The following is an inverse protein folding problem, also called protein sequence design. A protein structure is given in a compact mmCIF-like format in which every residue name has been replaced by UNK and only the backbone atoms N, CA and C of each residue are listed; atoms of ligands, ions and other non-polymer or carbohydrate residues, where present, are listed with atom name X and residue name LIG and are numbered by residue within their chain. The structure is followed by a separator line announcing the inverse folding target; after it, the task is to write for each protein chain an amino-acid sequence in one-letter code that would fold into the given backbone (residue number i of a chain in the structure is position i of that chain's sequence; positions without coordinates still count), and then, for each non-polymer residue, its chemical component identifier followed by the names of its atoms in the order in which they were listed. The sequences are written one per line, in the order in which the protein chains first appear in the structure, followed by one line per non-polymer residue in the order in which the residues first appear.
data_IF_169806059326
#
_entry.id   IF_169806059326
#
_cell.length_a   1.000
_cell.length_b   1.000
_cell.length_c   1.000
_cell.angle_alpha   90.00
_cell.angle_beta   90.00
_cell.angle_gamma   90.00
#
_symmetry.space_group_name_H-M   'P 1'
#
loop_
_entity.id
_entity.type
_entity.pdbx_description
1 polymer ?
#
# COMPACT_ATOMS: atom_id res chain seq x y z
N UNK A 1 2.53 -5.91 5.30
CA UNK A 1 2.75 -3.76 5.42
C UNK A 1 2.98 -4.02 6.52
N UNK A 2 3.86 -2.84 6.43
CA UNK A 2 4.10 -2.26 7.97
C UNK A 2 4.65 -0.85 7.54
N UNK A 3 5.54 -0.55 8.94
CA UNK A 3 6.10 0.92 8.73
C UNK A 3 7.47 0.49 8.30
N UNK A 4 8.43 1.46 8.21
CA UNK A 4 9.70 1.29 7.51
C UNK A 4 10.45 0.80 8.02
N UNK A 5 9.92 0.30 9.61
CA UNK A 5 10.97 -0.11 10.88
C UNK A 5 10.73 -1.26 10.32
N UNK A 6 9.33 -1.97 9.78
CA UNK A 6 9.14 -3.56 9.78
C UNK A 6 9.66 -4.25 8.62
N UNK A 7 10.25 -3.67 7.76
CA UNK A 7 10.60 -3.75 6.42
C UNK A 7 11.64 -4.91 6.52
N UNK A 8 12.57 -4.99 7.40
CA UNK A 8 13.72 -6.46 7.64
C UNK A 8 12.96 -7.01 7.96
N UNK A 9 12.00 -6.74 9.09
CA UNK A 9 11.26 -8.27 9.49
C UNK A 9 10.83 -8.95 8.79
N UNK A 10 9.60 -8.29 8.17
CA UNK A 10 9.00 -8.74 7.05
C UNK A 10 10.28 -9.82 6.05
N UNK A 11 10.92 -9.06 5.47
CA UNK A 11 11.84 -10.39 4.69
C UNK A 11 12.29 -10.94 5.24
N UNK A 12 12.58 -11.08 6.76
CA UNK A 12 13.38 -12.35 7.69
C UNK A 12 12.64 -13.18 7.60
N UNK A 13 11.29 -12.67 8.07
CA UNK A 13 10.23 -13.92 8.69
C UNK A 13 9.05 -14.41 7.98
N UNK A 14 8.90 -13.61 7.06
CA UNK A 14 7.72 -14.03 5.50
C UNK A 14 7.97 -13.98 4.42
N UNK A 15 9.15 -14.06 4.09
CA UNK A 15 9.84 -14.45 2.83
C UNK A 15 10.01 -13.09 1.99
N UNK A 16 9.56 -11.94 2.33
CA UNK A 16 9.37 -10.74 0.95
C UNK A 16 10.17 -11.07 -0.05
N UNK A 17 9.47 -11.43 -1.55
CA UNK A 17 10.70 -10.90 -2.23
C UNK A 17 10.63 -9.36 -3.22
N UNK A 18 9.02 -8.36 -2.67
CA UNK A 18 9.52 -7.59 -3.29
C UNK A 18 8.94 -6.33 -2.47
N UNK A 19 9.20 -5.31 -2.40
CA UNK A 19 9.11 -4.49 -1.54
C UNK A 19 8.39 -2.74 -2.41
N UNK A 20 7.05 -2.41 -1.85
CA UNK A 20 6.50 -1.59 -2.62
C UNK A 20 6.98 -0.38 -1.22
N UNK A 21 7.70 0.89 -1.74
CA UNK A 21 7.58 1.89 -0.92
C UNK A 21 7.19 3.11 -1.26
N UNK A 22 6.38 3.46 -0.37
CA UNK A 22 5.59 4.77 -0.23
C UNK A 22 6.01 5.90 -0.21
N UNK A 23 7.53 6.04 0.37
CA UNK A 23 8.06 7.00 0.88
C UNK A 23 8.47 7.97 -0.11
N UNK A 24 7.94 9.63 -0.35
CA UNK A 24 8.43 10.42 -0.93
C UNK A 24 9.38 10.62 -0.92
N UNK A 25 10.24 10.42 0.23
CA UNK A 25 11.56 11.46 0.55
C UNK A 25 12.99 10.25 0.55
N UNK A 26 12.59 9.16 0.47
CA UNK A 26 13.86 8.37 0.60
C UNK A 26 14.59 7.83 -0.64
N UNK A 27 15.81 7.82 -0.35
CA UNK A 27 16.73 7.96 -0.92
C UNK A 27 17.67 6.75 -1.37
N UNK A 28 16.93 5.62 -0.45
CA UNK A 28 17.34 4.11 -0.31
C UNK A 28 16.31 3.47 0.61
N UNK A 29 16.73 1.87 0.25
CA UNK A 29 15.50 1.21 0.72
C UNK A 29 15.67 1.36 2.36
N UNK A 30 14.66 0.63 2.94
CA UNK A 30 14.61 0.25 4.47
C UNK A 30 15.30 -1.01 4.84
N UNK A 31 16.31 -1.44 3.72
CA UNK A 31 16.61 -2.70 4.09
C UNK A 31 18.07 -3.12 3.08
N UNK A 32 18.23 -3.82 3.24
CA UNK A 32 19.89 -4.29 2.53
C UNK A 32 20.15 -5.23 1.97
N UNK A 33 19.46 -6.30 1.95
CA UNK A 33 19.35 -7.28 1.31
C UNK A 33 18.71 -7.55 -0.57
N UNK A 34 20.28 -8.11 -1.04
CA UNK A 34 20.81 -7.24 -2.73
C UNK A 34 19.33 -8.58 -3.31
N UNK A 35 18.98 -9.12 -2.92
CA UNK A 35 18.14 -10.47 -3.64
C UNK A 35 16.78 -9.66 -3.64
N UNK A 36 16.00 -8.64 -2.98
CA UNK A 36 14.70 -8.28 -2.54
C UNK A 36 14.60 -7.09 -3.91
N UNK A 37 13.07 -6.78 -4.49
CA UNK A 37 13.54 -5.98 -5.17
C UNK A 37 12.82 -4.60 -4.39
N UNK A 38 13.05 -3.43 -4.98
CA UNK A 38 12.80 -2.01 -4.37
C UNK A 38 11.79 -1.54 -5.33
N UNK A 39 10.78 -1.28 -5.27
CA UNK A 39 10.13 -0.53 -6.25
C UNK A 39 9.53 0.93 -5.21
N UNK A 40 9.74 2.33 -5.66
CA UNK A 40 9.78 3.32 -5.01
C UNK A 40 8.24 4.07 -5.54
N UNK A 41 7.18 4.82 -4.67
CA UNK A 41 6.14 5.27 -5.77
C UNK A 41 5.83 6.40 -4.56
N UNK A 42 6.63 7.33 -5.16
CA UNK A 42 6.58 8.65 -4.48
C UNK A 42 5.58 9.57 -4.19
N UNK A 43 5.14 9.04 -3.06
CA UNK A 43 3.79 9.26 -2.33
C UNK A 43 3.91 10.50 -1.39
N UNK A 44 3.13 11.65 -1.03
CA UNK A 44 3.53 12.86 0.16
C UNK A 44 2.44 12.50 0.91
N UNK A 45 2.61 12.34 1.97
CA UNK A 45 1.46 11.48 3.23
C UNK A 45 0.43 12.74 3.32
N UNK A 46 0.48 14.13 2.84
CA UNK A 46 -0.53 14.80 2.82
C UNK A 46 -0.53 15.65 1.59
N UNK A 47 -0.18 15.09 0.60
CA UNK A 47 -0.30 15.95 -0.62
C UNK A 47 -1.19 16.17 -1.44
N UNK A 48 -2.49 16.90 -2.05
CA UNK A 48 -3.07 16.40 -2.52
C UNK A 48 -3.28 16.56 -4.29
N UNK A 49 -2.40 17.12 -4.63
CA UNK A 49 -2.21 17.14 -6.25
C UNK A 49 -1.68 15.48 -6.74
N UNK A 50 -2.27 15.00 -7.84
CA UNK A 50 -2.61 13.45 -8.72
C UNK A 50 -1.88 12.69 -7.90
N UNK A 51 -1.84 12.52 -6.34
CA UNK A 51 -1.95 11.46 -5.54
C UNK A 51 -3.02 10.26 -5.80
N UNK A 52 -3.88 10.23 -7.05
CA UNK A 52 -4.81 9.15 -6.95
C UNK A 52 -3.75 8.41 -8.35
N UNK A 53 -3.03 9.01 -8.79
CA UNK A 53 -2.18 8.50 -10.15
C UNK A 53 -1.11 7.80 -9.47
N UNK A 54 -0.47 8.28 -8.37
CA UNK A 54 0.42 7.48 -7.53
C UNK A 54 -0.29 6.79 -7.25
N UNK A 55 -1.05 6.61 -6.11
CA UNK A 55 -1.61 5.64 -5.59
C UNK A 55 -2.37 4.33 -6.65
N UNK A 56 -3.22 4.49 -8.11
CA UNK A 56 -3.29 3.31 -8.65
C UNK A 56 -1.88 2.74 -9.32
N UNK A 57 -0.62 3.19 -9.22
CA UNK A 57 0.19 2.61 -9.96
C UNK A 57 0.69 1.65 -8.79
N UNK A 58 0.94 2.42 -7.45
CA UNK A 58 1.27 1.60 -6.57
C UNK A 58 0.11 0.35 -6.12
N UNK A 59 -0.93 0.39 -6.49
CA UNK A 59 -2.13 -0.78 -6.47
C UNK A 59 -1.44 -1.52 -7.60
N UNK A 60 -0.98 -1.24 -9.08
CA UNK A 60 -0.62 -2.09 -9.86
C UNK A 60 0.13 -2.98 -9.65
N UNK A 61 1.42 -2.14 -9.25
CA UNK A 61 2.74 -3.01 -9.09
C UNK A 61 2.34 -3.95 -7.81
N UNK A 62 1.75 -3.86 -6.78
CA UNK A 62 2.00 -4.90 -5.82
C UNK A 62 0.96 -6.00 -6.49
N UNK A 63 -0.10 -5.72 -7.24
CA UNK A 63 -1.01 -6.48 -8.04
C UNK A 63 -0.04 -7.54 -8.88
N UNK A 64 0.85 -7.08 -9.68
CA UNK A 64 1.60 -7.41 -10.87
C UNK A 64 2.66 -8.49 -9.96
N UNK A 65 3.18 -8.10 -8.61
CA UNK A 65 3.93 -8.84 -8.16
C UNK A 65 2.99 -9.96 -7.49
N UNK A 66 1.88 -9.83 -6.82
CA UNK A 66 0.54 -10.59 -6.54
C UNK A 66 0.82 -11.96 -7.60
N UNK A 67 0.49 -11.22 -8.87
CA UNK A 67 0.02 -12.19 -9.76
C UNK A 67 1.64 -13.30 -10.20
N UNK A 68 2.11 -12.88 -9.85
CA UNK A 68 3.51 -13.86 -10.54
C UNK A 68 4.00 -14.59 -9.55
N UNK A 69 2.88 -14.66 -8.10
CA UNK A 69 3.31 -15.49 -7.13
C UNK A 69 4.48 -15.10 -6.26
N UNK A 70 4.77 -13.74 -6.27
CA UNK A 70 5.93 -13.15 -5.66
C UNK A 70 5.19 -13.06 -3.67
N UNK A 71 5.60 -12.76 -3.11
CA UNK A 71 5.72 -11.98 -1.71
C UNK A 71 5.61 -10.60 -2.03
N UNK A 72 4.82 -9.79 -1.41
CA UNK A 72 5.29 -8.19 -1.69
C UNK A 72 4.70 -7.94 -0.10
N UNK A 73 5.49 -6.97 0.17
CA UNK A 73 5.52 -5.91 1.35
C UNK A 73 4.86 -4.76 0.60
N UNK A 74 4.30 -4.01 1.50
CA UNK A 74 4.36 -2.38 1.23
C UNK A 74 4.31 -1.47 2.88
N UNK A 75 5.00 -0.59 2.75
CA UNK A 75 5.25 0.58 3.45
C UNK A 75 5.24 1.74 3.20
N UNK A 76 4.96 2.54 4.02
CA UNK A 76 5.41 3.96 4.14
C UNK A 76 6.46 4.04 5.00
N UNK A 77 6.16 5.54 6.19
CA UNK A 77 6.91 5.97 7.13
C UNK A 77 6.35 5.08 7.83
N UNK A 78 5.18 5.16 8.37
CA UNK A 78 4.18 4.72 10.27
C UNK A 78 3.44 3.18 9.79
N UNK A 79 3.77 3.44 8.08
CA UNK A 79 2.27 2.50 7.89
C UNK A 79 1.24 2.17 8.34
N UNK A 80 0.36 3.54 8.36
CA UNK A 80 -0.98 4.33 8.58
C UNK A 80 -1.55 4.45 7.51
N UNK A 81 -1.40 5.75 7.04
CA UNK A 81 -2.40 6.45 5.85
C UNK A 81 -1.84 5.80 4.59
N UNK A 82 -0.85 6.11 3.83
CA UNK A 82 -0.45 5.78 2.84
C UNK A 82 -0.39 4.66 2.19
N UNK A 83 -0.02 3.00 3.07
CA UNK A 83 0.38 1.77 2.95
C UNK A 83 -1.28 1.57 3.17
N UNK A 84 -2.21 2.32 4.30
CA UNK A 84 -3.87 1.65 4.37
C UNK A 84 -4.35 1.73 2.77
N UNK A 85 -4.13 2.85 2.52
CA UNK A 85 -4.77 3.28 1.06
C UNK A 85 -4.63 2.04 -0.05
N UNK A 86 -3.14 1.69 -0.38
CA UNK A 86 -2.65 0.66 -1.22
C UNK A 86 -3.56 -0.42 -0.41
N UNK A 87 -3.30 -0.78 0.31
CA UNK A 87 -4.45 -2.06 0.89
C UNK A 87 -5.38 -2.06 0.44
N UNK A 88 -6.24 -1.01 0.89
CA UNK A 88 -7.32 -1.24 0.51
C UNK A 88 -8.13 -1.02 -0.95
N UNK A 89 -7.19 -0.21 -2.04
CA UNK A 89 -7.37 -0.72 -3.37
C UNK A 89 -7.38 -1.91 -3.69
N UNK A 90 -5.51 -2.59 -3.18
CA UNK A 90 -5.55 -3.58 -3.38
C UNK A 90 -6.81 -4.59 -3.46
N UNK A 91 -7.46 -4.83 -2.05
CA UNK A 91 -8.35 -5.72 -1.67
C UNK A 91 -9.52 -5.44 -2.83
N UNK A 92 -10.18 -4.01 -2.78
CA UNK A 92 -11.00 -3.93 -4.09
C UNK A 92 -10.57 -4.54 -5.53
N UNK A 93 -9.61 -4.00 -6.11
CA UNK A 93 -9.30 -4.32 -7.05
C UNK A 93 -8.82 -6.33 -7.22
N UNK A 94 -8.42 -7.24 -6.17
CA UNK A 94 -8.47 -8.24 -6.61
C UNK A 94 -10.04 -8.86 -6.35
N UNK A 95 -11.10 -8.30 -5.84
CA UNK A 95 -12.21 -8.49 -5.38
C UNK A 95 -12.36 -9.76 -4.52
N UNK A 96 -11.69 -9.18 -3.46
CA UNK A 96 -11.72 -9.93 -1.86
C UNK A 96 -12.25 -9.01 -1.48
N UNK A 97 -13.15 -7.57 -1.70
CA UNK A 97 -14.13 -7.35 -0.86
C UNK A 97 -15.16 -6.23 -1.84
N UNK A 98 -16.42 -6.09 -1.62
CA UNK A 98 -17.17 -5.23 -1.91
C UNK A 98 -17.61 -4.11 -2.13
N UNK A 99 -17.09 -3.48 -1.23
CA UNK A 99 -17.15 -1.53 -0.76
C UNK A 99 -16.02 -1.68 -0.14
N UNK A 100 -15.95 -0.06 -0.35
CA UNK A 100 -14.39 0.79 0.10
C UNK A 100 -14.60 0.33 1.94
N UNK A 101 -15.79 0.49 2.42
CA UNK A 101 -15.93 0.70 3.68
C UNK A 101 -15.30 -1.12 3.85
N UNK A 102 -15.68 -1.98 3.46
CA UNK A 102 -15.31 -3.35 4.06
C UNK A 102 -13.87 -3.50 3.53
N UNK A 103 -13.30 -3.04 2.78
CA UNK A 103 -12.00 -3.51 2.03
C UNK A 103 -11.10 -2.07 2.65
N UNK A 104 -11.35 -1.17 3.64
CA UNK A 104 -11.06 -0.69 4.79
C UNK A 104 -10.65 -1.34 6.37
N UNK A 105 -12.12 -1.64 6.48
CA UNK A 105 -12.36 -3.13 7.86
C UNK A 105 -11.07 -4.10 7.89
N UNK A 106 -10.98 -4.88 6.72
CA UNK A 106 -10.11 -5.64 6.52
C UNK A 106 -9.05 -5.57 6.20
N UNK A 107 -8.63 -4.31 5.88
CA UNK A 107 -6.42 -3.51 6.01
C UNK A 107 -6.65 -3.37 7.32
N UNK A 108 -7.79 -3.09 8.12
CA UNK A 108 -7.59 -2.65 9.57
C UNK A 108 -7.54 -3.93 10.14
N UNK A 109 -8.28 -4.80 9.78
CA UNK A 109 -8.01 -6.24 10.71
C UNK A 109 -6.56 -6.91 10.90
N UNK A 110 -6.09 -6.83 9.60
CA UNK A 110 -4.91 -7.01 9.63
C UNK A 110 -3.59 -5.97 10.38
N UNK A 111 -3.71 -5.38 9.85
CA UNK A 111 -3.33 -3.93 10.68
C UNK A 111 -4.22 -2.85 10.76
N UNK A 112 -4.37 -2.75 12.88
CA UNK A 112 -4.97 -2.20 13.37
C UNK A 112 -4.51 -0.51 13.19
N UNK A 113 -3.02 -0.38 13.07
CA UNK A 113 -2.55 1.24 13.34
C UNK A 113 -3.15 2.00 12.16
N UNK A 114 -3.38 0.94 10.51
CA UNK A 114 -4.03 1.98 9.52
C UNK A 114 -5.28 2.52 9.90
N UNK A 115 -4.56 3.90 9.43
CA UNK A 115 -5.61 5.37 9.39
C UNK A 115 -5.56 6.28 7.93
N UNK A 116 -6.48 6.21 7.48
CA UNK A 116 -7.02 6.66 6.10
C UNK A 116 -6.89 8.51 6.51
N UNK A 117 -6.61 8.98 5.78
CA UNK A 117 -6.54 10.73 6.02
C UNK A 117 -7.65 11.04 5.02
N UNK A 118 -8.81 12.13 5.16
CA UNK A 118 -9.67 12.73 4.56
C UNK A 118 -9.15 12.80 2.91
N UNK A 119 -7.73 13.16 2.81
CA UNK A 119 -6.95 13.41 0.93
C UNK A 119 -6.72 12.08 0.89
N UNK A 120 -6.91 11.16 1.58
CA UNK A 120 -6.27 9.68 0.96
C UNK A 120 -7.76 9.24 0.77
N UNK A 121 -8.78 9.60 1.34
CA UNK A 121 -9.88 8.58 1.13
C UNK A 121 -10.25 9.06 -0.18
N UNK A 122 -10.35 10.58 -0.53
CA UNK A 122 -10.69 10.96 -1.82
C UNK A 122 -10.15 10.49 -2.65
N UNK A 123 -8.82 10.40 -2.63
CA UNK A 123 -8.12 9.04 -3.77
C UNK A 123 -8.72 8.44 -3.64
N UNK A 124 -9.18 7.76 -3.23
CA UNK A 124 -9.80 5.84 -3.36
C UNK A 124 -11.06 6.04 -3.97
N UNK A 125 -11.75 7.43 -3.85
CA UNK A 125 -13.26 7.72 -3.88
C UNK A 125 -13.22 7.72 -5.43
N UNK A 126 -12.23 8.04 -5.98
CA UNK A 126 -11.85 8.79 -7.48
C UNK A 126 -11.29 7.13 -8.31
N UNK A 127 -10.55 6.91 -7.56
CA UNK A 127 -10.06 5.36 -8.24
C UNK A 127 -11.27 4.49 -8.24
N UNK A 128 -12.10 4.46 -7.43
CA UNK A 128 -13.00 3.43 -7.19
C UNK A 128 -14.25 4.04 -6.54
N UNK A 129 -14.96 4.35 -7.68
CA UNK A 129 -16.16 5.23 -7.47
C UNK A 129 -17.63 4.28 -7.38
N UNK A 130 -17.31 3.16 -7.76
CA UNK A 130 -18.23 2.27 -7.26
C UNK A 130 -18.08 1.41 -5.79
N UNK A 131 -16.90 1.40 -5.10
CA UNK A 131 -16.78 1.26 -4.08
C UNK A 131 -17.14 2.04 -2.96
N UNK A 132 -18.05 2.73 -2.98
CA UNK A 132 -18.47 3.89 -2.14
C UNK A 132 -20.28 4.15 -1.88
N UNK A 133 -20.79 2.60 -2.79
CA UNK A 133 -22.07 1.59 -2.76
C UNK A 133 -21.83 0.67 -0.94
N UNK A 134 -22.53 1.15 -0.66
CA UNK A 134 -22.50 0.45 1.19
C UNK A 134 -24.35 0.53 1.55
#
# INVERSE_FOLDING_TARGET
MGSADDVESMIEHEGVEVVVDLRGDAEQPAFSNPHVQWIQIPLGDNSSANQDVLFKHAIEEVIHAYKHGKKVAIHCNGGRGRTGVVATGTLLTLGLSNSLKEAEEKAKEIRPEITIKPGQREALLTLFPEGNRD
#
